data_IF_231627166452
#
_entry.id   IF_231627166452
#
_cell.length_a   1.000
_cell.length_b   1.000
_cell.length_c   1.000
_cell.angle_alpha   90.00
_cell.angle_beta   90.00
_cell.angle_gamma   90.00
#
_symmetry.space_group_name_H-M   'P 1'
#
loop_
_entity.id
_entity.type
_entity.pdbx_description
1 polymer ?
#
# COMPACT_ATOMS: atom_id res chain seq x y z
N UNK A 1 -8.58 -10.37 32.67
CA UNK A 1 -7.61 -11.06 33.64
C UNK A 1 -6.79 -10.35 33.96
N UNK A 2 -6.34 -9.80 35.23
CA UNK A 2 -5.40 -8.86 35.97
C UNK A 2 -4.25 -9.37 35.16
N UNK A 3 -3.37 -8.98 34.56
CA UNK A 3 -1.94 -8.72 34.17
C UNK A 3 -1.03 -8.59 35.17
N UNK A 4 -0.36 -9.43 35.91
CA UNK A 4 0.58 -9.61 37.33
C UNK A 4 1.58 -8.74 36.39
N UNK A 5 2.56 -7.91 37.31
CA UNK A 5 3.85 -7.35 37.14
C UNK A 5 4.93 -8.32 37.30
N UNK A 6 5.72 -7.94 36.02
CA UNK A 6 6.80 -8.97 35.49
C UNK A 6 7.69 -8.30 36.84
N UNK A 7 8.35 -8.75 37.98
CA UNK A 7 9.43 -8.75 38.77
C UNK A 7 10.75 -7.80 38.25
N UNK A 8 10.84 -6.66 38.29
CA UNK A 8 12.22 -5.57 37.77
C UNK A 8 13.28 -6.38 38.67
N UNK A 9 14.22 -6.69 37.53
CA UNK A 9 15.53 -7.08 38.16
C UNK A 9 16.56 -6.16 38.02
N UNK A 10 16.63 -4.73 38.02
CA UNK A 10 17.74 -4.05 37.72
C UNK A 10 17.23 -3.31 39.06
N UNK A 11 18.62 -2.71 39.95
CA UNK A 11 18.53 -2.41 41.17
C UNK A 11 18.92 -0.66 41.38
N UNK A 12 17.85 -0.47 39.82
CA UNK A 12 17.92 1.58 39.99
C UNK A 12 16.84 1.70 40.45
N UNK A 13 17.38 2.54 41.45
CA UNK A 13 16.64 3.75 42.75
C UNK A 13 15.58 4.98 41.86
N UNK A 14 15.74 4.98 40.55
CA UNK A 14 15.02 6.28 39.91
C UNK A 14 13.78 5.46 39.89
N UNK A 15 12.70 6.13 40.27
CA UNK A 15 11.74 5.86 40.20
C UNK A 15 11.23 6.41 38.48
N UNK A 16 10.67 5.17 37.81
CA UNK A 16 10.68 4.86 36.56
C UNK A 16 9.34 5.99 36.50
N UNK A 17 9.05 7.05 36.00
CA UNK A 17 7.67 8.08 35.68
C UNK A 17 7.07 7.02 35.18
N UNK A 18 5.69 7.09 36.10
CA UNK A 18 4.77 6.04 35.50
C UNK A 18 4.05 6.44 33.75
N UNK A 19 4.26 6.18 33.29
CA UNK A 19 4.34 6.56 31.83
C UNK A 19 2.30 6.85 31.94
N UNK A 20 1.53 8.23 32.28
CA UNK A 20 0.32 8.64 32.16
C UNK A 20 -0.11 8.30 31.15
N UNK A 21 -0.67 7.55 30.74
CA UNK A 21 -1.66 6.95 29.54
C UNK A 21 -2.74 8.24 29.25
N UNK A 22 -2.22 8.83 27.97
CA UNK A 22 -3.16 9.97 27.60
C UNK A 22 -5.10 9.71 28.13
N UNK A 23 -5.69 10.76 28.11
CA UNK A 23 -6.83 10.16 28.28
C UNK A 23 -7.22 9.49 26.97
N UNK A 24 -8.37 8.38 26.79
CA UNK A 24 -8.73 7.80 26.19
C UNK A 24 -9.35 8.44 25.55
N UNK A 25 -9.57 8.62 23.86
CA UNK A 25 -10.10 9.28 23.01
C UNK A 25 -10.66 8.61 22.58
N UNK A 26 -12.37 9.00 22.85
CA UNK A 26 -13.74 8.15 22.59
C UNK A 26 -13.96 6.95 23.67
N UNK A 27 -15.16 6.27 23.45
CA UNK A 27 -16.11 5.12 24.06
C UNK A 27 -15.11 4.17 24.70
N UNK A 28 -14.44 3.41 23.73
CA UNK A 28 -13.71 2.42 23.86
C UNK A 28 -12.46 2.77 23.18
N UNK A 29 -11.39 1.51 23.27
CA UNK A 29 -10.46 1.09 22.71
C UNK A 29 -10.07 -0.28 21.80
N UNK A 30 -9.80 0.60 20.37
CA UNK A 30 -9.48 -0.44 19.07
C UNK A 30 -8.61 -1.60 19.43
N UNK A 31 -8.50 -3.06 20.69
CA UNK A 31 -6.78 -3.23 20.37
C UNK A 31 -6.93 -4.63 19.07
N UNK A 32 -7.85 -5.12 18.45
CA UNK A 32 -7.89 -5.92 17.70
C UNK A 32 -7.27 -5.91 16.67
N UNK A 33 -7.78 -4.86 15.79
CA UNK A 33 -6.62 -4.46 14.63
C UNK A 33 -5.07 -4.44 14.85
N UNK A 34 -4.91 -3.53 15.73
CA UNK A 34 -3.34 -3.22 16.59
C UNK A 34 -2.71 -4.30 16.45
N UNK A 35 -3.39 -5.34 17.44
CA UNK A 35 -2.62 -6.72 17.49
C UNK A 35 -2.99 -7.94 16.32
N UNK A 36 -3.31 -7.77 15.07
CA UNK A 36 -4.37 -8.41 14.65
C UNK A 36 -2.80 -9.18 13.76
N UNK A 37 -3.11 -10.51 13.09
CA UNK A 37 -1.93 -11.13 12.26
C UNK A 37 -2.16 -12.01 10.88
N UNK A 38 -1.55 -11.86 10.34
CA UNK A 38 -1.77 -12.53 8.91
C UNK A 38 -2.69 -13.64 9.36
N UNK A 39 -3.34 -13.89 8.19
CA UNK A 39 -3.84 -15.46 8.08
C UNK A 39 -2.96 -16.03 7.17
N UNK A 40 -2.24 -17.36 7.38
CA UNK A 40 -1.92 -17.33 5.92
C UNK A 40 -2.29 -18.27 5.16
N UNK A 41 -2.21 -18.18 3.24
CA UNK A 41 -3.10 -19.15 2.72
C UNK A 41 -2.44 -20.34 3.03
N UNK A 42 -3.33 -21.19 2.47
CA UNK A 42 -3.25 -22.67 2.19
C UNK A 42 -2.37 -22.81 2.02
N UNK A 43 -1.57 -23.96 2.69
CA UNK A 43 -0.08 -24.65 1.58
C UNK A 43 -0.78 -25.39 0.32
N UNK A 44 0.12 -24.65 -0.43
CA UNK A 44 -0.25 -25.54 -2.09
C UNK A 44 0.62 -25.74 -2.50
N UNK A 45 0.86 -27.34 -3.64
CA UNK A 45 1.60 -28.06 -3.74
C UNK A 45 1.82 -27.96 -5.30
N UNK A 46 2.80 -28.23 -6.11
CA UNK A 46 2.74 -28.00 -7.98
C UNK A 46 1.70 -29.19 -8.26
N UNK A 47 2.11 -30.36 -7.55
CA UNK A 47 1.49 -31.33 -8.15
C UNK A 47 -0.24 -31.27 -8.06
N UNK A 48 -0.81 -30.13 -6.92
CA UNK A 48 -2.26 -30.05 -6.87
C UNK A 48 -2.71 -28.71 -7.70
N UNK A 49 -1.72 -28.50 -8.28
CA UNK A 49 -2.23 -27.02 -9.14
C UNK A 49 -2.95 -27.68 -10.52
N UNK A 50 -4.35 -28.03 -10.70
CA UNK A 50 -4.99 -28.65 -11.85
C UNK A 50 -4.93 -27.28 -13.16
N UNK A 51 -5.33 -26.18 -12.44
CA UNK A 51 -5.61 -24.97 -13.49
C UNK A 51 -4.79 -23.39 -12.50
N UNK A 52 -4.22 -22.82 -13.25
CA UNK A 52 -3.62 -21.60 -13.08
C UNK A 52 -4.02 -20.78 -13.90
N UNK A 53 -4.23 -19.45 -13.69
CA UNK A 53 -4.58 -18.19 -14.54
C UNK A 53 -4.35 -16.88 -14.11
N UNK A 54 -3.10 -16.03 -14.71
CA UNK A 54 -3.56 -14.80 -14.29
C UNK A 54 -3.97 -13.33 -14.33
N UNK A 55 -5.11 -12.96 -13.61
CA UNK A 55 -5.63 -11.92 -14.29
C UNK A 55 -5.09 -9.88 -13.67
N UNK A 56 -5.31 -9.42 -14.24
CA UNK A 56 -4.85 -8.43 -14.36
C UNK A 56 -6.57 -7.45 -13.59
N UNK A 57 -6.63 -7.00 -12.47
CA UNK A 57 -8.01 -5.83 -12.61
C UNK A 57 -7.59 -4.96 -11.66
N UNK A 58 -8.48 -4.08 -12.47
CA UNK A 58 -8.31 -2.29 -11.94
C UNK A 58 -9.39 -2.02 -11.17
N UNK A 59 -8.93 -1.58 -9.92
CA UNK A 59 -9.72 -0.98 -8.60
C UNK A 59 -10.41 0.60 -9.26
N UNK A 60 -10.83 1.26 -9.61
CA UNK A 60 -11.30 2.61 -9.79
C UNK A 60 -12.04 3.34 -8.37
N UNK A 61 -11.19 4.07 -7.96
CA UNK A 61 -11.14 4.35 -6.65
C UNK A 61 -12.41 5.68 -6.53
N UNK A 62 -12.85 5.87 -7.71
CA UNK A 62 -14.11 6.48 -8.24
C UNK A 62 -15.36 5.86 -8.24
N UNK A 63 -15.45 5.06 -8.16
CA UNK A 63 -16.32 3.23 -7.63
C UNK A 63 -17.31 3.92 -6.49
N UNK A 64 -18.47 3.76 -6.55
CA UNK A 64 -19.01 3.26 -4.74
C UNK A 64 -18.38 2.62 -3.90
N UNK A 65 -18.26 1.77 -4.39
CA UNK A 65 -17.75 0.33 -3.56
C UNK A 65 -16.52 0.85 -3.24
N UNK A 66 -15.49 1.75 -4.06
CA UNK A 66 -14.20 1.98 -3.69
C UNK A 66 -13.46 2.93 -3.20
N UNK A 67 -14.40 3.19 -2.81
CA UNK A 67 -14.52 4.69 -2.13
C UNK A 67 -13.21 4.72 -0.99
N UNK A 68 -13.41 3.40 -0.71
CA UNK A 68 -12.94 3.12 0.89
C UNK A 68 -11.24 3.31 0.69
N UNK A 69 -11.05 3.08 -0.34
CA UNK A 69 -9.46 3.06 -0.13
C UNK A 69 -9.04 4.17 -0.54
N UNK A 70 -10.05 5.23 -0.72
CA UNK A 70 -9.28 6.87 -1.02
C UNK A 70 -9.91 7.63 -0.24
N UNK A 71 -10.43 7.31 1.11
CA UNK A 71 -10.84 7.95 2.47
C UNK A 71 -9.38 8.67 3.06
N UNK A 72 -10.15 9.95 2.85
CA UNK A 72 -8.79 11.01 3.55
C UNK A 72 -8.52 10.74 5.27
N UNK A 73 -9.20 9.96 5.49
CA UNK A 73 -8.67 9.18 7.32
C UNK A 73 -7.66 8.19 7.27
N UNK A 74 -7.74 7.85 5.76
CA UNK A 74 -6.92 6.20 5.83
C UNK A 74 -6.76 6.45 4.93
N UNK A 75 -5.76 6.61 3.48
CA UNK A 75 -5.90 6.41 2.10
C UNK A 75 -5.15 5.59 1.96
N UNK A 76 -5.01 4.29 0.74
CA UNK A 76 -4.18 3.12 0.75
C UNK A 76 -3.04 3.14 0.29
N UNK A 77 -2.67 4.79 -0.47
CA UNK A 77 -1.49 4.98 -1.18
C UNK A 77 -0.82 5.68 0.20
N UNK A 78 -0.82 6.36 1.05
CA UNK A 78 -0.57 6.67 2.27
C UNK A 78 0.01 6.06 3.09
N UNK A 79 -0.96 5.05 3.70
CA UNK A 79 -0.36 3.42 3.90
C UNK A 79 0.77 2.67 3.48
N UNK A 80 0.68 2.96 2.50
CA UNK A 80 1.87 2.28 1.26
C UNK A 80 2.90 3.22 1.05
N UNK A 81 3.03 4.52 0.83
CA UNK A 81 4.29 5.08 1.30
C UNK A 81 4.93 5.35 2.31
N UNK A 82 3.98 5.24 3.34
CA UNK A 82 4.57 5.01 4.71
C UNK A 82 5.49 4.18 5.14
N UNK A 83 4.84 2.73 4.61
CA UNK A 83 5.16 1.41 4.92
C UNK A 83 6.27 1.42 3.98
N UNK A 84 6.55 2.03 2.75
CA UNK A 84 7.80 1.90 1.94
C UNK A 84 9.02 2.94 2.46
N UNK A 85 7.98 3.69 3.08
CA UNK A 85 9.50 4.86 3.62
C UNK A 85 10.42 4.23 5.02
N UNK A 86 9.47 3.76 6.00
CA UNK A 86 9.75 3.47 6.88
C UNK A 86 10.39 1.80 6.42
N UNK A 87 10.13 1.56 5.45
CA UNK A 87 11.08 -0.13 5.09
C UNK A 87 10.69 -0.91 5.47
N UNK A 88 9.30 -1.29 5.83
CA UNK A 88 8.47 -2.34 6.37
C UNK A 88 8.03 -2.88 4.85
N UNK A 89 7.99 -2.03 3.79
CA UNK A 89 7.49 -2.88 2.35
C UNK A 89 8.42 -2.29 1.47
N UNK A 90 8.61 -3.23 0.32
CA UNK A 90 9.23 -3.01 -0.98
C UNK A 90 8.69 -2.59 -1.78
N UNK A 91 9.22 -1.93 -2.55
CA UNK A 91 8.15 -0.97 -3.88
C UNK A 91 9.20 -2.02 -4.76
N UNK A 92 8.78 -2.50 -6.39
CA UNK A 92 9.51 -2.96 -7.74
C UNK A 92 8.79 -1.92 -8.47
N UNK A 93 10.02 -1.63 -9.36
CA UNK A 93 9.79 -1.18 -10.69
C UNK A 93 8.93 -1.35 -11.63
N UNK A 94 7.67 -0.77 -12.36
CA UNK A 94 7.03 -1.27 -13.74
C UNK A 94 8.45 -1.48 -14.36
N UNK A 95 8.06 -3.16 -15.06
CA UNK A 95 9.25 -3.32 -16.31
C UNK A 95 8.34 -2.35 -17.71
N UNK A 96 9.45 -1.52 -18.01
CA UNK A 96 9.35 -1.13 -19.28
C UNK A 96 9.99 -2.00 -20.83
N UNK A 97 8.95 -2.43 -21.29
CA UNK A 97 8.97 -3.02 -22.21
C UNK A 97 9.48 -4.47 -22.12
N UNK A 98 8.27 -5.49 -21.95
CA UNK A 98 8.20 -7.39 -21.55
C UNK A 98 6.89 -7.78 -21.62
N UNK A 99 6.91 -9.08 -21.71
CA UNK A 99 5.37 -9.81 -21.78
C UNK A 99 5.10 -9.42 -20.41
N UNK A 100 3.37 -8.96 -20.27
CA UNK A 100 2.88 -8.51 -19.32
C UNK A 100 3.03 -10.22 -18.05
N UNK A 101 3.24 -9.57 -16.83
CA UNK A 101 3.32 -10.80 -15.96
C UNK A 101 4.46 -11.37 -15.60
N UNK A 102 5.88 -11.30 -16.40
CA UNK A 102 6.73 -11.13 -16.10
C UNK A 102 8.10 -10.32 -15.44
N UNK A 103 8.83 -10.40 -14.35
CA UNK A 103 9.61 -9.21 -14.08
C UNK A 103 9.24 -7.99 -13.52
N UNK A 104 7.99 -8.39 -12.89
CA UNK A 104 6.97 -7.12 -12.14
C UNK A 104 8.02 -7.32 -10.86
N UNK A 105 8.70 -8.19 -9.95
CA UNK A 105 9.13 -8.03 -8.66
C UNK A 105 10.59 -8.47 -8.50
N UNK A 106 10.92 -7.59 -10.01
CA UNK A 106 12.50 -8.08 -9.99
C UNK A 106 13.32 -7.06 -9.68
N UNK A 107 13.14 -5.64 -9.41
CA UNK A 107 13.96 -5.06 -9.95
C UNK A 107 13.48 -3.54 -8.49
N UNK A 108 13.57 -3.70 -7.57
CA UNK A 108 13.42 -3.15 -6.07
C UNK A 108 13.75 -1.39 -6.48
N UNK A 109 13.10 -0.64 -6.12
CA UNK A 109 13.04 0.76 -5.95
C UNK A 109 13.73 1.39 -4.50
N UNK A 110 14.17 2.62 -4.99
CA UNK A 110 14.51 3.15 -3.32
C UNK A 110 13.46 4.09 -3.34
N UNK A 111 13.03 4.17 -1.88
CA UNK A 111 11.57 5.05 -1.34
C UNK A 111 11.57 6.43 -2.29
N UNK A 112 12.61 7.29 -2.33
CA UNK A 112 12.76 8.65 -2.98
C UNK A 112 12.13 7.98 -4.43
N UNK A 113 12.80 7.23 -5.12
CA UNK A 113 12.26 6.75 -6.24
C UNK A 113 10.99 6.57 -6.71
N UNK A 114 10.22 5.57 -5.55
CA UNK A 114 8.81 4.94 -5.65
C UNK A 114 7.96 6.71 -5.58
N UNK A 115 8.29 7.94 -4.85
CA UNK A 115 8.01 8.60 -4.36
C UNK A 115 7.84 9.36 -5.59
N UNK A 116 8.84 9.70 -6.33
CA UNK A 116 9.28 10.07 -7.67
C UNK A 116 8.38 9.97 -8.99
N UNK A 117 7.67 8.67 -8.77
CA UNK A 117 6.77 8.51 -9.69
C UNK A 117 5.79 9.48 -9.56
N UNK A 118 5.17 9.25 -8.79
CA UNK A 118 3.87 10.40 -8.72
C UNK A 118 4.14 11.77 -8.59
N UNK A 119 5.39 12.33 -8.76
CA UNK A 119 6.03 13.69 -8.82
C UNK A 119 5.69 14.53 -10.63
N UNK A 120 4.37 15.31 -10.20
CA UNK A 120 4.69 15.76 -11.68
C UNK A 120 5.62 16.55 -11.97
N UNK A 121 6.64 15.95 -12.67
CA UNK A 121 7.98 16.80 -13.07
C UNK A 121 7.33 17.92 -13.32
N UNK A 122 7.93 19.23 -13.12
CA UNK A 122 7.79 20.20 -13.24
C UNK A 122 9.38 20.98 -13.70
N UNK A 123 9.23 21.47 -14.92
CA UNK A 123 10.40 22.33 -15.12
C UNK A 123 10.72 23.70 -14.58
N UNK A 124 11.31 23.86 -13.51
CA UNK A 124 11.40 24.98 -12.90
C UNK A 124 12.99 26.03 -13.24
N UNK A 125 12.66 27.32 -14.33
CA UNK A 125 13.85 27.86 -14.41
C UNK A 125 13.85 28.56 -13.78
N UNK A 126 15.41 28.37 -12.99
CA UNK A 126 15.60 29.09 -12.01
C UNK A 126 16.39 30.61 -12.62
N UNK A 127 15.67 31.72 -11.63
CA UNK A 127 16.01 33.16 -12.69
C UNK A 127 17.05 34.01 -11.33
N UNK A 128 17.82 34.76 -11.68
CA UNK A 128 18.64 35.56 -10.94
C UNK A 128 17.88 36.78 -10.31
N UNK A 129 18.56 37.20 -9.44
CA UNK A 129 18.25 38.18 -8.69
C UNK A 129 17.47 39.24 -9.48
N UNK A 130 18.10 39.43 -10.35
CA UNK A 130 17.76 40.52 -11.99
C UNK A 130 16.69 39.90 -13.11
N UNK A 131 16.53 38.84 -12.92
CA UNK A 131 15.21 38.49 -13.71
C UNK A 131 15.82 37.60 -14.93
N UNK A 132 17.07 37.19 -14.84
CA UNK A 132 17.49 36.75 -16.01
C UNK A 132 17.25 35.09 -15.64
N UNK A 133 17.25 33.83 -16.78
CA UNK A 133 17.19 32.63 -16.41
C UNK A 133 18.28 32.28 -16.52
N UNK A 134 19.02 31.46 -15.11
CA UNK A 134 20.24 30.89 -14.52
C UNK A 134 20.74 29.17 -15.34
N UNK A 135 21.17 28.96 -15.81
CA UNK A 135 21.53 27.22 -16.06
C UNK A 135 20.02 26.46 -16.06
N UNK A 136 20.53 25.46 -16.36
CA UNK A 136 19.65 24.50 -17.20
C UNK A 136 18.67 24.25 -16.54
N UNK A 137 17.33 24.28 -16.72
CA UNK A 137 15.90 23.89 -16.01
C UNK A 137 16.26 23.15 -14.92
N UNK A 138 16.18 23.25 -13.56
CA UNK A 138 16.22 22.37 -13.03
C UNK A 138 15.35 21.56 -12.18
N UNK A 139 14.90 19.81 -13.42
CA UNK A 139 13.44 19.23 -12.70
C UNK A 139 13.81 18.59 -11.02
N UNK A 140 12.82 20.14 -10.37
CA UNK A 140 12.03 19.31 -9.70
C UNK A 140 10.71 18.66 -9.40
N UNK A 141 11.01 17.80 -9.07
CA UNK A 141 9.73 16.89 -8.40
C UNK A 141 8.86 17.50 -7.82
N UNK A 142 7.54 17.45 -8.53
CA UNK A 142 6.60 18.03 -7.67
C UNK A 142 6.31 17.12 -6.16
N UNK A 143 5.86 17.94 -5.34
CA UNK A 143 4.88 17.45 -4.40
C UNK A 143 3.95 16.07 -4.20
N UNK A 144 4.30 15.15 -3.34
CA UNK A 144 3.59 14.42 -3.72
C UNK A 144 1.79 14.52 -3.39
N UNK A 145 1.09 14.26 -4.37
CA UNK A 145 0.00 14.60 -4.23
C UNK A 145 -0.83 12.83 -4.27
N UNK A 146 -1.73 12.49 -3.23
CA UNK A 146 -2.02 11.14 -2.71
C UNK A 146 -3.74 11.39 -3.48
N UNK A 147 -4.58 12.68 -3.72
CA UNK A 147 -5.18 12.72 -4.42
C UNK A 147 -5.19 12.63 -5.82
N UNK A 148 -4.46 12.53 -6.47
CA UNK A 148 -4.19 12.38 -8.10
C UNK A 148 -4.36 10.87 -8.10
N UNK A 149 -3.94 9.94 -7.22
CA UNK A 149 -4.37 8.42 -7.23
C UNK A 149 -5.83 8.34 -7.51
N UNK A 150 -6.16 7.79 -8.93
CA UNK A 150 -7.57 7.44 -8.95
C UNK A 150 -7.27 6.03 -9.24
N UNK A 151 -7.04 5.17 -9.24
CA UNK A 151 -6.98 3.51 -9.57
C UNK A 151 -5.52 2.80 -9.19
N UNK A 152 -6.24 1.35 -8.75
CA UNK A 152 -5.27 0.39 -8.36
C UNK A 152 -5.35 -0.73 -9.40
N UNK A 153 -4.18 -1.12 -10.13
CA UNK A 153 -4.46 -2.38 -10.74
C UNK A 153 -3.83 -3.73 -9.51
N UNK A 154 -4.22 -4.64 -9.70
CA UNK A 154 -4.13 -5.89 -8.74
C UNK A 154 -3.92 -7.40 -9.84
N UNK A 155 -2.94 -7.86 -9.60
CA UNK A 155 -2.26 -9.01 -10.21
C UNK A 155 -2.50 -10.16 -9.48
N UNK A 156 -3.52 -10.73 -9.71
CA UNK A 156 -4.36 -12.10 -9.53
C UNK A 156 -4.11 -13.25 -10.38
N UNK A 157 -3.62 -14.38 -9.05
CA UNK A 157 -3.56 -16.38 -10.09
C UNK A 157 -4.62 -16.53 -9.41
N UNK A 158 -5.33 -16.77 -10.41
CA UNK A 158 -6.87 -17.96 -10.28
C UNK A 158 -6.35 -19.23 -10.20
N UNK A 159 -6.61 -19.98 -9.27
CA UNK A 159 -6.28 -21.72 -9.50
C UNK A 159 -6.90 -22.44 -8.93
N UNK A 160 -7.09 -23.66 -9.56
CA UNK A 160 -7.99 -24.59 -9.10
C UNK A 160 -6.89 -25.90 -8.14
N UNK A 161 -7.30 -26.16 -6.99
CA UNK A 161 -6.80 -26.77 -5.84
C UNK A 161 -7.40 -27.90 -5.94
N UNK A 162 -6.55 -29.36 -6.49
CA UNK A 162 -7.59 -30.78 -6.46
C UNK A 162 -7.70 -31.11 -5.62
N UNK A 163 -7.13 -31.20 -4.11
CA UNK A 163 -6.70 -31.62 -3.03
C UNK A 163 -8.37 -30.55 -2.05
N UNK A 164 -7.87 -29.43 -2.13
CA UNK A 164 -9.27 -28.90 -1.95
C UNK A 164 -10.35 -29.12 -2.70
N UNK A 165 -10.79 -29.09 -3.78
CA UNK A 165 -11.29 -28.69 -4.94
C UNK A 165 -12.52 -27.58 -4.56
N UNK A 166 -11.07 -26.54 -4.38
CA UNK A 166 -11.57 -25.16 -4.62
C UNK A 166 -10.69 -24.20 -5.53
N UNK A 167 -11.73 -23.34 -5.95
CA UNK A 167 -10.87 -22.36 -7.20
C UNK A 167 -10.97 -21.13 -6.20
N UNK A 168 -10.06 -20.99 -6.07
CA UNK A 168 -9.28 -19.83 -5.34
C UNK A 168 -8.62 -18.67 -6.26
N UNK A 169 -8.79 -17.39 -6.16
CA UNK A 169 -7.70 -16.04 -6.54
C UNK A 169 -7.39 -16.11 -5.62
N UNK A 170 -5.39 -15.96 -5.59
CA UNK A 170 -4.47 -15.46 -4.95
C UNK A 170 -3.78 -13.61 -5.32
N UNK A 171 -3.84 -12.88 -4.97
CA UNK A 171 -3.54 -11.51 -5.15
C UNK A 171 -1.75 -11.69 -4.84
N UNK A 172 -1.41 -10.93 -5.94
CA UNK A 172 0.31 -11.28 -5.72
C UNK A 172 0.94 -10.09 -5.92
N UNK A 173 -0.15 -9.16 -6.08
CA UNK A 173 0.71 -7.62 -6.25
C UNK A 173 -0.36 -6.89 -6.65
N UNK A 174 -0.06 -6.12 -6.34
CA UNK A 174 -1.28 -4.16 -6.23
C UNK A 174 0.06 -2.75 -6.55
N UNK A 175 -0.69 -2.57 -7.45
CA UNK A 175 0.09 -1.27 -8.15
C UNK A 175 -0.50 -0.40 -8.14
N UNK A 176 -0.53 0.99 -7.50
CA UNK A 176 -0.56 2.12 -7.88
C UNK A 176 -0.98 3.05 -9.62
N UNK A 177 -1.60 3.18 -10.03
CA UNK A 177 -1.72 3.61 -11.58
C UNK A 177 -1.41 5.03 -11.54
N UNK A 178 -0.55 5.13 -12.28
CA UNK A 178 -0.51 7.19 -12.54
C UNK A 178 -0.86 7.51 -14.29
N UNK A 179 -0.99 8.62 -14.89
CA UNK A 179 -1.51 9.13 -16.04
C UNK A 179 0.13 9.57 -16.53
N UNK A 180 0.21 9.06 -17.29
CA UNK A 180 1.73 9.72 -18.56
C UNK A 180 0.84 10.80 -19.15
N UNK A 181 1.13 11.48 -19.07
CA UNK A 181 1.21 13.00 -19.50
C UNK A 181 2.68 12.84 -20.48
N UNK A 182 2.70 13.08 -22.28
CA UNK A 182 3.63 13.66 -22.76
C UNK A 182 3.30 14.64 -23.86
N UNK A 183 3.93 16.03 -23.68
CA UNK A 183 3.71 17.33 -24.51
C UNK A 183 2.08 17.27 -24.46
N UNK A 184 1.48 17.60 -23.47
CA UNK A 184 -0.05 18.10 -23.09
C UNK A 184 -0.82 16.41 -23.55
N UNK A 185 -0.46 15.88 -24.48
CA UNK A 185 -1.39 14.50 -24.65
C UNK A 185 -1.18 13.07 -23.34
N UNK A 186 -1.95 12.75 -23.11
CA UNK A 186 -2.45 11.55 -21.94
C UNK A 186 -2.34 10.30 -22.89
N UNK A 187 -1.40 10.04 -22.33
CA UNK A 187 -0.61 8.83 -23.02
C UNK A 187 -1.18 6.92 -22.89
N UNK A 188 -2.06 7.05 -21.49
CA UNK A 188 -2.53 6.14 -21.26
C UNK A 188 -2.25 6.45 -19.47
N UNK A 189 -2.46 5.44 -18.69
CA UNK A 189 -2.62 4.90 -17.66
C UNK A 189 -1.59 3.63 -17.54
N UNK A 190 -0.44 3.76 -16.43
CA UNK A 190 0.77 2.57 -16.16
C UNK A 190 0.38 2.49 -14.71
N UNK A 191 1.31 1.46 -14.54
CA UNK A 191 1.77 1.22 -12.72
C UNK A 191 2.74 2.03 -12.15
N UNK A 192 2.42 2.92 -11.56
CA UNK A 192 3.85 3.41 -11.03
C UNK A 192 4.88 2.33 -10.42
N UNK A 193 4.71 1.41 -9.56
CA UNK A 193 5.45 0.32 -9.30
C UNK A 193 4.83 -0.57 -8.85
N UNK A 194 5.20 -1.76 -8.61
CA UNK A 194 4.60 -3.10 -8.24
C UNK A 194 4.72 -3.33 -6.32
N UNK A 195 3.78 -3.81 -5.25
CA UNK A 195 4.40 -3.98 -4.21
C UNK A 195 4.07 -5.76 -4.33
N UNK A 196 4.84 -6.42 -3.57
CA UNK A 196 4.15 -8.38 -3.32
C UNK A 196 3.11 -8.20 -2.21
N UNK A 197 2.14 -8.67 -2.62
CA UNK A 197 0.82 -8.70 -1.88
C UNK A 197 1.20 -9.36 -0.47
N UNK A 198 1.83 -10.52 -0.56
CA UNK A 198 2.10 -11.37 0.59
C UNK A 198 3.10 -10.91 1.77
N UNK A 199 4.12 -10.10 1.09
CA UNK A 199 4.73 -9.33 2.37
C UNK A 199 4.12 -7.95 2.60
N UNK A 200 3.39 -7.56 1.64
CA UNK A 200 2.62 -6.00 2.14
C UNK A 200 1.30 -6.61 3.59
N UNK A 201 1.04 -7.77 3.29
CA UNK A 201 -0.28 -8.29 4.48
C UNK A 201 0.24 -7.62 5.65
N UNK A 202 1.46 -7.90 5.88
CA UNK A 202 1.98 -7.85 7.59
C UNK A 202 1.65 -6.22 8.18
N UNK A 203 1.84 -5.54 6.94
CA UNK A 203 1.76 -3.93 7.84
C UNK A 203 0.49 -4.15 7.65
N UNK A 204 -0.79 -4.29 5.66
CA UNK A 204 -2.35 -4.46 6.01
C UNK A 204 -3.12 -4.89 6.94
N UNK A 205 -2.71 -5.66 7.43
CA UNK A 205 -3.38 -6.85 8.58
C UNK A 205 -3.79 -5.58 10.07
N UNK A 206 -2.60 -4.86 10.42
CA UNK A 206 -2.45 -3.53 11.23
C UNK A 206 -3.31 -2.33 10.85
N UNK A 207 -3.42 -1.88 9.58
CA UNK A 207 -3.98 -0.97 9.20
C UNK A 207 -5.42 -0.70 9.08
N UNK A 208 -6.28 -0.14 9.82
CA UNK A 208 -7.86 -0.07 9.69
C UNK A 208 -7.98 0.51 8.66
N UNK A 209 -9.46 0.74 7.68
CA UNK A 209 -9.89 1.15 6.96
C UNK A 209 -10.85 2.00 8.02
N UNK A 210 -10.83 3.13 6.98
CA UNK A 210 -11.55 4.03 7.23
C UNK A 210 -13.08 4.95 6.22
N UNK A 211 -14.00 4.36 6.38
CA UNK A 211 -15.37 4.72 5.67
C UNK A 211 -15.69 6.35 6.37
N UNK A 212 -16.07 7.05 5.05
CA UNK A 212 -16.58 8.66 5.45
C UNK A 212 -17.50 8.59 6.28
N UNK A 213 -18.39 7.58 6.46
CA UNK A 213 -19.63 8.29 7.56
C UNK A 213 -19.90 7.29 8.69
N UNK A 214 -18.45 6.19 8.92
CA UNK A 214 -18.65 5.08 9.74
C UNK A 214 -16.68 5.12 10.30
N UNK A 215 -16.55 5.35 11.67
CA UNK A 215 -15.25 5.01 11.55
C UNK A 215 -15.06 3.71 12.78
N UNK A 216 -16.02 3.16 12.64
CA UNK A 216 -16.05 1.70 13.38
C UNK A 216 -16.41 0.27 12.24
N UNK A 217 -15.74 0.51 11.46
CA UNK A 217 -15.76 -0.15 10.35
C UNK A 217 -15.00 -1.98 10.70
N UNK A 218 -14.00 -1.84 11.51
CA UNK A 218 -13.38 -3.36 12.21
C UNK A 218 -12.18 -3.74 11.37
N UNK A 219 -12.45 -2.96 9.57
CA UNK A 219 -11.86 -4.17 9.21
C UNK A 219 -10.43 -3.45 8.78
N UNK A 220 -9.02 -4.50 8.45
CA UNK A 220 -7.90 -3.60 7.94
C UNK A 220 -8.02 -4.11 6.94
N UNK A 221 -6.96 -3.80 6.19
CA UNK A 221 -6.50 -3.29 4.39
C UNK A 221 -6.66 -5.03 4.35
N UNK A 222 -5.87 -5.70 5.01
CA UNK A 222 -5.85 -7.28 4.57
C UNK A 222 -7.34 -7.97 4.34
N UNK A 223 -8.15 -7.32 5.41
CA UNK A 223 -9.33 -8.22 5.56
C UNK A 223 -10.22 -7.89 4.34
N UNK A 224 -10.01 -6.82 3.85
CA UNK A 224 -10.87 -5.95 2.49
C UNK A 224 -10.40 -6.59 1.13
N UNK A 225 -9.09 -6.53 0.88
CA UNK A 225 -8.49 -7.69 -0.09
C UNK A 225 -8.58 -9.05 0.13
N UNK A 226 -8.79 -9.74 1.37
CA UNK A 226 -9.00 -11.19 1.48
C UNK A 226 -10.43 -11.21 1.10
N UNK A 227 -11.45 -10.60 1.81
CA UNK A 227 -12.38 -10.51 1.14
C UNK A 227 -13.16 -10.04 -0.08
N UNK A 228 -12.11 -9.84 -0.53
CA UNK A 228 -12.69 -9.48 -1.93
C UNK A 228 -13.61 -7.63 -2.30
N UNK A 229 -13.38 -7.10 -1.11
CA UNK A 229 -14.23 -5.88 -0.90
C UNK A 229 -13.47 -4.85 -1.81
N UNK A 230 -13.80 -4.99 -3.25
CA UNK A 230 -13.57 -4.49 -4.30
C UNK A 230 -14.21 -4.85 -5.77
N UNK A 231 -14.86 -3.71 -6.73
CA UNK A 231 -15.52 -3.83 -8.05
C UNK A 231 -14.05 -3.38 -8.90
#
# INVERSE_FOLDING_TARGET
MLFAQQPNLNNSTKPTPIQKEAPLDGYYKKDNILSARVTPYANLREADVMYRKTIYREIDLREKMNRIYSSPKARLIDVIMEAITSGEMTAYAHPVGGEPGVYEFSTVLKPEEAKAKFADSVLLQKYDDKGDPVGNPSLVAGEFNPDSIVKFQIKEDWMFDKQRSIYEPRIIGIAPMIKIKAAGQSLGEQPAFWIYFPEARHTFVTKEVASRSNDATGLSYDDIFMKRLFA
#
